data_IF_023906726215
#
_entry.id   IF_023906726215
#
_cell.length_a   1.000
_cell.length_b   1.000
_cell.length_c   1.000
_cell.angle_alpha   90.00
_cell.angle_beta   90.00
_cell.angle_gamma   90.00
#
_symmetry.space_group_name_H-M   'P 1'
#
loop_
_entity.id
_entity.type
_entity.pdbx_description
1 polymer ?
#
# COMPACT_ATOMS: atom_id res chain seq x y z
N UNK A 1 0.86 -21.83 -35.86
CA UNK A 1 2.46 -21.05 -36.41
C UNK A 1 1.91 -19.88 -35.79
N UNK A 2 2.65 -19.22 -34.49
CA UNK A 2 2.59 -17.83 -34.38
C UNK A 2 3.88 -17.42 -35.34
N UNK A 3 3.37 -16.02 -36.09
CA UNK A 3 4.30 -15.12 -36.99
C UNK A 3 5.25 -14.76 -36.51
N UNK A 4 6.82 -15.66 -37.09
CA UNK A 4 7.88 -15.17 -36.64
C UNK A 4 8.10 -13.70 -36.54
N UNK A 5 8.27 -12.81 -35.75
CA UNK A 5 8.58 -11.07 -35.57
C UNK A 5 9.78 -11.14 -36.41
N UNK A 6 9.62 -10.02 -36.93
CA UNK A 6 10.20 -9.32 -38.09
C UNK A 6 11.84 -8.48 -37.41
N UNK A 7 12.38 -8.96 -37.93
CA UNK A 7 13.96 -8.51 -37.70
C UNK A 7 13.66 -7.11 -37.04
N UNK A 8 13.56 -5.94 -37.52
CA UNK A 8 13.32 -4.50 -37.84
C UNK A 8 12.34 -4.76 -36.30
N UNK A 9 11.13 -5.42 -36.09
CA UNK A 9 10.48 -5.58 -34.70
C UNK A 9 11.45 -5.73 -33.31
N UNK A 10 12.00 -7.02 -33.63
CA UNK A 10 12.55 -7.41 -32.48
C UNK A 10 14.19 -6.24 -31.88
N UNK A 11 14.30 -5.53 -32.96
CA UNK A 11 15.67 -4.45 -32.84
C UNK A 11 15.13 -3.15 -32.04
N UNK A 12 13.39 -3.07 -32.48
CA UNK A 12 12.84 -1.90 -32.05
C UNK A 12 12.71 -2.26 -30.29
N UNK A 13 12.52 -3.41 -30.06
CA UNK A 13 12.71 -3.40 -28.70
C UNK A 13 13.57 -3.43 -27.64
N UNK A 14 14.08 -3.99 -28.59
CA UNK A 14 15.90 -4.27 -27.49
C UNK A 14 16.55 -2.72 -27.57
N UNK A 15 16.59 -2.04 -28.62
CA UNK A 15 16.47 -0.47 -28.26
C UNK A 15 16.17 0.23 -27.46
N UNK A 16 14.66 -0.20 -27.23
CA UNK A 16 13.72 0.62 -26.67
C UNK A 16 14.58 0.60 -25.00
N UNK A 17 14.51 -0.95 -24.20
CA UNK A 17 15.16 -1.56 -23.34
C UNK A 17 16.73 -1.11 -23.58
N UNK A 18 17.65 -1.41 -23.88
CA UNK A 18 19.04 -0.34 -24.41
C UNK A 18 19.25 0.94 -24.10
N UNK A 19 18.42 2.02 -24.41
CA UNK A 19 18.55 3.15 -24.26
C UNK A 19 18.19 4.01 -22.83
N UNK A 20 17.75 2.55 -22.24
CA UNK A 20 17.50 2.68 -20.23
C UNK A 20 18.95 1.99 -19.59
N UNK A 21 19.61 1.21 -20.38
CA UNK A 21 20.65 0.83 -20.11
C UNK A 21 21.92 1.63 -19.28
N UNK A 22 22.45 1.14 -17.81
CA UNK A 22 22.94 2.29 -17.21
C UNK A 22 24.99 2.82 -18.45
N UNK A 23 25.45 1.31 -19.20
CA UNK A 23 26.39 1.58 -20.19
C UNK A 23 25.96 2.43 -21.68
N UNK A 24 24.75 2.68 -21.77
CA UNK A 24 23.81 3.14 -23.09
C UNK A 24 25.05 4.09 -23.56
N UNK A 25 25.37 5.53 -23.38
CA UNK A 25 26.25 6.00 -23.64
C UNK A 25 27.67 5.62 -24.74
N UNK A 26 27.96 4.23 -24.01
CA UNK A 26 29.26 3.69 -24.16
C UNK A 26 29.22 2.49 -25.08
N UNK A 27 27.87 1.65 -25.06
CA UNK A 27 27.92 0.58 -25.63
C UNK A 27 27.99 0.82 -27.28
N UNK A 28 28.60 -0.57 -27.88
CA UNK A 28 28.37 -0.56 -28.91
C UNK A 28 27.19 -0.75 -29.67
N UNK A 29 26.16 -0.16 -30.07
CA UNK A 29 24.87 -0.74 -30.78
C UNK A 29 24.83 -2.10 -32.10
N UNK A 30 25.87 -1.68 -32.68
CA UNK A 30 26.29 -2.82 -33.27
C UNK A 30 26.18 -4.14 -33.09
N UNK A 31 26.77 -4.00 -32.13
CA UNK A 31 27.22 -5.18 -31.30
C UNK A 31 25.43 -5.86 -30.25
N UNK A 32 25.05 -4.86 -29.34
CA UNK A 32 23.66 -4.97 -29.18
C UNK A 32 22.97 -5.89 -29.67
N UNK A 33 22.70 -5.12 -31.46
CA UNK A 33 21.29 -6.05 -32.11
C UNK A 33 22.23 -7.09 -32.67
N UNK A 34 23.26 -7.35 -33.09
CA UNK A 34 23.96 -8.53 -33.08
C UNK A 34 23.63 -9.53 -32.14
N UNK A 35 23.82 -9.54 -30.87
CA UNK A 35 23.71 -10.34 -29.90
C UNK A 35 22.20 -10.56 -29.03
N UNK A 36 21.18 -9.37 -29.85
CA UNK A 36 20.02 -9.91 -29.72
C UNK A 36 19.51 -10.94 -30.43
N UNK A 37 19.75 -10.60 -31.68
CA UNK A 37 19.65 -11.24 -33.28
C UNK A 37 20.06 -12.87 -33.19
N UNK A 38 20.95 -12.98 -32.45
CA UNK A 38 21.51 -14.29 -32.06
C UNK A 38 20.76 -15.09 -31.04
N UNK A 39 20.14 -15.02 -30.01
CA UNK A 39 19.01 -15.10 -29.12
C UNK A 39 18.10 -16.08 -30.13
N UNK A 40 17.51 -16.87 -29.50
CA UNK A 40 15.90 -17.66 -29.26
C UNK A 40 15.17 -16.64 -28.81
N UNK A 41 14.05 -16.59 -29.29
CA UNK A 41 12.77 -15.33 -28.86
C UNK A 41 12.73 -15.34 -27.81
N UNK A 42 12.27 -16.45 -27.30
CA UNK A 42 11.88 -16.69 -25.97
C UNK A 42 13.18 -16.31 -24.79
N UNK A 43 14.30 -16.65 -24.77
CA UNK A 43 15.38 -16.35 -24.16
C UNK A 43 15.41 -14.48 -24.55
N UNK A 44 15.62 -14.20 -25.97
CA UNK A 44 15.20 -13.02 -25.70
C UNK A 44 14.33 -11.82 -24.72
N UNK A 45 13.27 -12.33 -25.23
CA UNK A 45 11.98 -11.54 -24.23
C UNK A 45 12.31 -11.94 -22.82
N UNK A 46 12.17 -13.16 -22.20
CA UNK A 46 12.89 -13.29 -20.52
C UNK A 46 14.19 -12.20 -20.37
N UNK A 47 15.28 -12.11 -21.19
CA UNK A 47 16.29 -11.39 -20.99
C UNK A 47 15.69 -9.61 -20.87
N UNK A 48 14.92 -9.53 -21.71
CA UNK A 48 14.25 -7.89 -21.85
C UNK A 48 13.54 -7.68 -20.55
N UNK A 49 12.78 -8.33 -19.98
CA UNK A 49 11.93 -8.26 -19.02
C UNK A 49 12.84 -8.40 -17.95
N UNK A 50 13.96 -9.43 -17.77
CA UNK A 50 14.56 -9.18 -16.71
C UNK A 50 15.73 -7.84 -16.52
N UNK A 51 16.16 -7.38 -17.01
CA UNK A 51 16.92 -6.46 -17.15
C UNK A 51 17.09 -5.25 -16.25
N UNK A 52 15.61 -4.70 -15.90
CA UNK A 52 15.86 -3.38 -15.11
C UNK A 52 16.33 -4.14 -13.52
N UNK A 53 15.89 -5.80 -13.42
CA UNK A 53 15.99 -6.37 -12.02
C UNK A 53 17.75 -6.47 -11.60
N UNK A 54 18.39 -6.42 -13.28
CA UNK A 54 19.92 -6.96 -13.28
C UNK A 54 20.47 -5.81 -12.80
N UNK A 55 20.16 -4.77 -13.13
CA UNK A 55 20.43 -3.24 -12.90
C UNK A 55 20.28 -3.21 -11.47
N UNK A 56 19.20 -3.43 -10.71
CA UNK A 56 19.12 -3.09 -8.82
C UNK A 56 19.91 -4.44 -8.83
N UNK A 57 20.07 -5.04 -9.04
CA UNK A 57 21.01 -6.39 -8.25
C UNK A 57 22.24 -5.83 -8.08
N UNK A 58 22.79 -5.33 -8.87
CA UNK A 58 24.43 -4.20 -9.77
C UNK A 58 24.40 -3.61 -8.43
N UNK A 59 23.15 -2.62 -8.33
CA UNK A 59 23.24 -1.31 -7.73
C UNK A 59 23.63 -1.86 -6.01
N UNK A 60 22.63 -2.63 -5.77
CA UNK A 60 22.49 -3.06 -4.23
C UNK A 60 23.47 -4.24 -3.77
N UNK A 61 24.17 -4.57 -4.75
CA UNK A 61 25.61 -5.27 -3.94
C UNK A 61 26.72 -4.89 -4.75
N UNK A 62 26.44 -2.99 -4.93
CA UNK A 62 28.10 -2.48 -5.69
C UNK A 62 28.72 -3.05 -6.44
N UNK A 63 28.41 -3.50 -7.50
CA UNK A 63 28.59 -4.11 -8.64
C UNK A 63 28.76 -3.36 -10.04
N UNK A 64 29.43 -3.60 -10.41
CA UNK A 64 29.58 -2.39 -11.72
C UNK A 64 28.56 -3.79 -12.66
N UNK A 65 27.33 -2.68 -13.65
CA UNK A 65 26.97 -3.37 -14.68
C UNK A 65 27.82 -3.07 -16.43
N UNK A 66 27.62 -4.96 -16.61
CA UNK A 66 28.36 -4.68 -17.82
C UNK A 66 27.62 -4.25 -18.91
N UNK A 67 27.93 -4.20 -19.82
CA UNK A 67 27.44 -3.66 -21.53
C UNK A 67 26.33 -4.57 -21.53
N UNK A 68 25.46 -3.66 -22.37
CA UNK A 68 23.99 -4.58 -22.69
C UNK A 68 24.24 -5.78 -23.77
N UNK A 69 25.34 -5.70 -24.47
CA UNK A 69 25.73 -7.06 -25.49
C UNK A 69 26.23 -7.56 -24.98
N UNK A 70 27.00 -7.70 -23.55
CA UNK A 70 27.38 -8.90 -23.05
C UNK A 70 26.34 -9.47 -21.65
N UNK A 71 25.43 -8.35 -21.63
CA UNK A 71 24.38 -9.22 -20.70
C UNK A 71 23.21 -9.80 -21.25
N UNK A 72 23.01 -9.72 -22.69
CA UNK A 72 22.54 -10.43 -23.85
C UNK A 72 22.85 -11.33 -24.04
N UNK A 73 24.29 -11.73 -24.42
CA UNK A 73 25.19 -12.88 -25.09
C UNK A 73 25.49 -13.74 -23.78
N UNK A 74 25.52 -13.14 -22.56
CA UNK A 74 26.21 -14.31 -21.36
C UNK A 74 25.00 -15.07 -20.99
N UNK A 75 23.83 -14.56 -21.26
CA UNK A 75 22.54 -14.90 -20.43
C UNK A 75 22.20 -14.32 -18.95
N UNK A 76 23.20 -13.43 -18.66
CA UNK A 76 23.51 -12.64 -17.01
C UNK A 76 22.12 -12.48 -16.37
N UNK A 77 20.59 -12.56 -17.14
CA UNK A 77 19.42 -12.45 -15.90
C UNK A 77 19.40 -14.52 -15.43
N UNK A 78 19.95 -15.07 -16.28
CA UNK A 78 19.64 -16.59 -15.99
C UNK A 78 20.74 -16.70 -14.07
N UNK A 79 21.46 -16.22 -14.03
CA UNK A 79 22.41 -16.00 -12.85
C UNK A 79 21.38 -15.62 -11.52
N UNK A 80 20.56 -14.33 -11.71
CA UNK A 80 19.64 -13.92 -11.11
C UNK A 80 18.41 -15.17 -10.11
N UNK A 81 17.43 -15.94 -11.27
CA UNK A 81 17.09 -16.81 -10.84
C UNK A 81 17.78 -18.22 -10.22
N UNK A 82 19.12 -18.21 -10.33
CA UNK A 82 19.78 -19.16 -9.54
C UNK A 82 20.28 -18.73 -8.38
N UNK A 83 20.25 -17.08 -7.91
CA UNK A 83 19.98 -17.18 -6.62
C UNK A 83 18.92 -16.81 -6.12
N UNK A 84 17.91 -17.03 -6.66
CA UNK A 84 16.68 -16.85 -5.99
C UNK A 84 16.08 -15.78 -6.42
N UNK A 85 16.70 -14.42 -7.18
CA UNK A 85 15.49 -13.37 -7.25
C UNK A 85 15.33 -13.05 -8.98
N UNK A 86 13.53 -13.79 -8.55
CA UNK A 86 12.76 -13.69 -9.60
C UNK A 86 12.28 -12.45 -10.25
N UNK A 87 12.21 -12.15 -11.22
CA UNK A 87 11.02 -10.74 -11.65
C UNK A 87 9.77 -11.06 -11.48
N UNK A 88 8.90 -10.13 -11.68
CA UNK A 88 8.54 -9.11 -11.12
C UNK A 88 8.32 -8.33 -9.57
N UNK A 89 8.54 -7.73 -9.42
CA UNK A 89 7.12 -7.27 -7.85
C UNK A 89 6.01 -7.08 -9.25
N UNK A 90 5.26 -7.64 -8.35
CA UNK A 90 3.28 -7.64 -8.62
C UNK A 90 3.40 -6.16 -8.49
N UNK A 91 2.73 -5.62 -9.72
CA UNK A 91 2.24 -4.36 -9.52
C UNK A 91 1.64 -4.30 -8.34
N UNK A 92 1.61 -3.27 -7.15
CA UNK A 92 0.71 -3.40 -5.83
C UNK A 92 -0.92 -2.82 -6.44
N UNK A 93 -1.46 -4.17 -6.62
CA UNK A 93 -2.59 -4.26 -6.32
C UNK A 93 -3.04 -3.25 -5.96
N UNK A 94 -4.43 -2.31 -6.80
CA UNK A 94 -5.19 -1.34 -6.12
C UNK A 94 -6.44 -2.33 -5.74
N UNK A 95 -7.01 -1.37 -4.38
CA UNK A 95 -8.34 -1.94 -3.75
C UNK A 95 -8.93 -0.75 -3.72
N UNK A 96 -10.31 -1.05 -4.04
CA UNK A 96 -11.01 0.06 -3.72
C UNK A 96 -11.17 0.24 -1.79
N UNK A 97 -11.49 1.91 -1.97
CA UNK A 97 -11.38 1.85 -0.39
C UNK A 97 -12.57 1.40 0.81
N UNK A 98 -13.26 0.64 0.02
CA UNK A 98 -14.49 0.19 0.67
C UNK A 98 -14.41 -1.67 0.52
N UNK A 99 -13.21 -1.70 0.14
CA UNK A 99 -12.79 -3.52 -0.15
C UNK A 99 -12.56 -3.66 1.81
N UNK A 100 -12.36 -5.39 2.11
CA UNK A 100 -11.95 -5.69 2.80
C UNK A 100 -10.31 -5.11 3.99
N UNK A 101 -9.51 -4.97 2.01
CA UNK A 101 -7.75 -4.48 2.64
C UNK A 101 -8.36 -3.38 2.79
N UNK A 102 -9.40 -2.46 2.24
CA UNK A 102 -9.39 -1.11 2.42
C UNK A 102 -9.63 -0.46 3.99
N UNK A 103 -10.79 -1.40 4.42
CA UNK A 103 -11.19 -1.34 6.05
C UNK A 103 -9.44 -2.06 7.21
N UNK A 104 -9.03 -2.81 6.31
CA UNK A 104 -7.85 -3.42 7.40
C UNK A 104 -7.16 -1.95 7.45
N UNK A 105 -6.69 -1.38 5.82
CA UNK A 105 -5.44 -0.10 5.56
C UNK A 105 -6.43 1.00 6.64
N UNK A 106 -7.74 1.72 6.36
CA UNK A 106 -8.28 2.54 7.86
C UNK A 106 -8.20 1.95 9.13
N UNK A 107 -8.85 0.97 9.72
CA UNK A 107 -8.34 0.81 10.96
C UNK A 107 -7.03 1.01 11.09
N UNK A 108 -6.07 0.28 10.61
CA UNK A 108 -4.49 0.44 11.00
C UNK A 108 -3.85 2.11 10.75
N UNK A 109 -4.52 2.83 9.83
CA UNK A 109 -3.93 4.34 10.65
C UNK A 109 -4.71 4.99 11.55
N UNK A 110 -6.29 4.27 11.81
CA UNK A 110 -6.90 4.64 13.10
C UNK A 110 -6.48 4.30 14.30
N UNK A 111 -5.43 3.57 14.26
CA UNK A 111 -4.96 2.89 15.80
C UNK A 111 -3.65 3.62 15.83
N UNK A 112 -2.90 4.43 14.93
CA UNK A 112 -2.23 5.11 14.72
C UNK A 112 -2.02 6.70 15.74
N UNK A 113 -0.98 7.17 16.62
CA UNK A 113 -1.05 8.41 17.06
C UNK A 113 -2.20 9.21 16.65
N UNK A 114 -2.77 9.71 17.07
CA UNK A 114 -3.47 11.41 16.71
C UNK A 114 -2.18 12.15 15.81
N UNK A 115 -2.91 12.88 14.67
CA UNK A 115 -2.18 13.74 13.88
C UNK A 115 -2.21 15.26 14.59
N UNK A 116 -1.23 16.16 14.23
CA UNK A 116 -1.63 17.33 14.64
C UNK A 116 -2.64 17.97 14.59
N UNK A 117 -3.42 18.34 16.08
CA UNK A 117 -4.91 19.03 15.72
C UNK A 117 -4.87 20.84 15.41
N UNK A 118 -5.06 21.37 14.48
CA UNK A 118 -5.47 22.70 14.02
C UNK A 118 -5.92 23.51 15.67
N UNK A 119 -5.64 25.00 15.97
CA UNK A 119 -6.27 25.31 17.07
C UNK A 119 -8.04 25.65 16.33
N UNK A 120 -8.85 25.57 17.28
CA UNK A 120 -9.79 25.32 16.74
C UNK A 120 -10.31 27.11 16.81
N UNK A 121 -11.22 27.63 16.42
CA UNK A 121 -11.41 28.97 16.15
C UNK A 121 -12.22 29.36 17.54
N UNK A 122 -11.95 30.88 18.04
CA UNK A 122 -12.25 31.07 19.26
C UNK A 122 -14.08 30.80 19.41
N UNK A 123 -14.88 31.19 18.94
CA UNK A 123 -16.25 30.45 19.41
C UNK A 123 -16.41 29.06 19.78
N UNK A 124 -15.54 28.16 19.19
CA UNK A 124 -15.79 26.81 19.25
C UNK A 124 -15.09 26.19 20.80
N UNK A 125 -14.07 26.98 21.06
CA UNK A 125 -13.03 26.94 22.22
C UNK A 125 -13.81 27.97 23.31
N UNK A 126 -14.23 28.58 23.70
CA UNK A 126 -14.90 29.15 24.09
C UNK A 126 -16.39 28.03 24.74
N UNK A 127 -17.03 27.32 23.82
CA UNK A 127 -18.20 26.53 23.99
C UNK A 127 -17.36 25.32 24.79
N UNK A 128 -16.11 24.67 24.40
CA UNK A 128 -15.46 23.67 25.14
C UNK A 128 -14.99 24.21 26.75
N UNK A 129 -14.76 25.02 26.63
CA UNK A 129 -14.24 25.76 28.23
C UNK A 129 -15.05 25.45 29.01
N UNK A 130 -16.48 26.43 28.59
CA UNK A 130 -17.65 26.50 29.23
C UNK A 130 -18.19 24.66 30.01
N UNK A 131 -18.25 23.78 28.70
CA UNK A 131 -18.44 22.60 29.40
C UNK A 131 -17.44 21.73 29.83
N UNK A 132 -16.14 22.34 30.31
CA UNK A 132 -15.38 21.95 31.17
C UNK A 132 -15.53 22.27 32.62
N UNK A 133 -16.41 23.78 32.83
CA UNK A 133 -16.29 24.40 33.75
C UNK A 133 -17.31 22.74 35.05
N UNK A 134 -16.84 23.37 36.00
CA UNK A 134 -17.51 22.37 37.33
C UNK A 134 -18.43 22.74 37.61
N UNK A 135 -19.28 23.87 37.05
CA UNK A 135 -21.21 24.11 37.47
C UNK A 135 -21.47 23.91 35.57
N UNK A 136 -20.72 23.02 34.85
CA UNK A 136 -21.39 23.42 33.49
C UNK A 136 -22.89 22.46 33.46
N UNK A 137 -23.70 22.67 32.90
CA UNK A 137 -25.08 21.82 32.44
C UNK A 137 -24.40 20.57 31.96
N UNK A 138 -25.71 19.45 31.61
CA UNK A 138 -25.23 18.27 31.40
C UNK A 138 -25.36 18.98 29.55
N UNK A 139 -25.73 19.42 29.45
CA UNK A 139 -25.96 20.03 27.99
C UNK A 139 -24.72 21.05 27.57
N UNK A 140 -24.12 21.94 28.43
CA UNK A 140 -22.49 22.00 28.04
C UNK A 140 -21.55 21.40 27.81
N UNK A 141 -21.48 20.04 28.70
CA UNK A 141 -20.81 18.78 29.10
C UNK A 141 -21.09 18.29 27.56
N UNK A 142 -21.82 17.35 27.19
CA UNK A 142 -21.98 16.77 26.09
C UNK A 142 -22.04 17.59 24.69
N UNK A 143 -22.00 19.42 25.01
CA UNK A 143 -21.62 19.80 23.59
C UNK A 143 -20.31 20.07 23.40
N UNK A 144 -19.62 20.05 24.48
CA UNK A 144 -18.17 20.36 24.42
C UNK A 144 -17.43 18.92 24.04
N UNK A 145 -18.15 18.02 24.40
CA UNK A 145 -17.51 16.48 24.27
C UNK A 145 -17.91 16.21 22.91
N UNK A 146 -18.44 16.27 22.05
CA UNK A 146 -19.46 16.81 20.62
C UNK A 146 -17.89 17.67 20.14
N UNK A 147 -18.49 19.12 20.22
CA UNK A 147 -16.87 19.45 19.08
C UNK A 147 -16.12 19.11 19.70
N UNK A 148 -15.08 18.30 20.49
CA UNK A 148 -13.87 17.93 20.47
C UNK A 148 -14.12 16.86 19.66
N UNK A 149 -14.97 15.87 19.89
CA UNK A 149 -14.95 14.70 18.79
C UNK A 149 -15.28 14.47 17.46
N UNK A 150 -16.05 15.70 17.14
CA UNK A 150 -15.95 16.29 15.75
C UNK A 150 -14.51 16.54 15.65
N UNK A 151 -14.11 17.41 15.92
CA UNK A 151 -13.09 18.48 15.63
C UNK A 151 -11.44 16.83 15.54
N UNK A 152 -11.81 16.12 16.31
CA UNK A 152 -10.72 15.03 16.51
C UNK A 152 -11.27 13.75 14.70
N UNK A 153 -12.27 13.73 14.76
CA UNK A 153 -12.66 12.91 13.38
C UNK A 153 -12.39 13.82 12.26
N UNK A 154 -12.52 15.40 12.27
CA UNK A 154 -11.68 16.12 11.18
C UNK A 154 -10.42 15.87 10.87
N UNK A 155 -9.79 16.10 11.73
CA UNK A 155 -8.23 16.79 11.63
C UNK A 155 -7.26 15.21 12.38
N UNK A 156 -7.43 14.86 13.01
CA UNK A 156 -6.90 13.80 13.86
C UNK A 156 -6.89 12.51 13.46
N UNK A 157 -6.83 12.38 11.93
CA UNK A 157 -6.33 11.03 10.99
C UNK A 157 -6.19 11.58 9.75
N UNK A 158 -5.24 12.13 9.17
CA UNK A 158 -5.25 12.86 7.86
C UNK A 158 -5.15 11.69 6.98
N UNK A 159 -4.63 10.37 6.96
CA UNK A 159 -4.46 9.81 6.18
C UNK A 159 -5.76 9.19 6.27
N UNK A 160 -6.58 8.74 6.88
CA UNK A 160 -8.15 8.46 6.33
C UNK A 160 -9.01 9.48 6.45
N UNK A 161 -8.87 10.57 6.35
CA UNK A 161 -9.57 11.66 5.82
C UNK A 161 -9.17 11.65 4.30
N UNK A 162 -8.04 11.49 4.15
CA UNK A 162 -7.27 11.36 2.67
C UNK A 162 -8.13 10.37 1.61
N UNK A 163 -8.45 9.22 2.56
CA UNK A 163 -9.18 7.84 2.00
C UNK A 163 -10.23 8.64 1.07
N UNK A 164 -11.46 9.48 1.68
CA UNK A 164 -12.21 9.79 1.28
C UNK A 164 -12.68 10.40 -0.31
N UNK A 165 -10.71 11.18 -0.42
CA UNK A 165 -11.07 11.83 -2.22
C UNK A 165 -10.45 10.51 -2.56
N UNK A 166 -10.19 9.50 -2.47
CA UNK A 166 -9.64 8.27 -3.38
C UNK A 166 -10.65 7.58 -3.90
N UNK A 167 -10.88 6.74 -4.80
CA UNK A 167 -11.25 5.73 -5.41
C UNK A 167 -10.50 4.08 -5.39
N UNK A 168 -9.49 4.27 -5.12
CA UNK A 168 -8.17 3.49 -5.23
C UNK A 168 -7.41 3.67 -4.57
N UNK A 169 -6.99 2.87 -3.47
CA UNK A 169 -5.60 2.55 -2.69
C UNK A 169 -4.54 1.62 -2.46
N UNK A 170 -3.85 1.36 -2.04
CA UNK A 170 -2.78 0.65 -2.05
C UNK A 170 -2.90 0.32 -0.53
N UNK A 171 -2.74 -1.33 -0.71
CA UNK A 171 -2.38 -1.56 0.80
C UNK A 171 -0.81 -2.57 0.76
N UNK A 172 0.00 -2.24 1.54
CA UNK A 172 1.07 -3.29 1.86
C UNK A 172 0.45 -4.42 2.05
N UNK A 173 1.28 -5.68 1.31
CA UNK A 173 0.80 -7.10 1.25
C UNK A 173 1.04 -7.82 2.55
N UNK A 174 1.71 -7.33 3.76
CA UNK A 174 1.71 -7.73 5.12
C UNK A 174 -0.16 -7.63 5.63
N UNK A 175 -0.36 -6.09 5.70
CA UNK A 175 -1.58 -5.71 6.03
C UNK A 175 -2.89 -6.36 5.52
N UNK A 176 -2.65 -6.79 4.02
CA UNK A 176 -3.22 -7.79 2.96
C UNK A 176 -4.07 -9.07 3.91
N UNK A 177 -2.77 -9.92 3.90
CA UNK A 177 -2.66 -11.10 4.57
C UNK A 177 -3.60 -10.82 5.91
N UNK A 178 -3.23 -9.88 6.78
CA UNK A 178 -4.07 -10.19 8.44
C UNK A 178 -5.71 -9.95 7.50
N UNK A 179 -5.58 -8.89 6.67
CA UNK A 179 -6.81 -8.49 6.38
C UNK A 179 -7.74 -9.82 5.75
N UNK A 180 -7.05 -10.77 5.27
CA UNK A 180 -8.24 -12.25 5.08
C UNK A 180 -8.77 -12.56 6.12
N UNK A 181 -8.82 -12.46 7.59
CA UNK A 181 -8.83 -12.73 8.57
C UNK A 181 -10.27 -12.41 8.96
N UNK A 182 -10.53 -10.46 8.08
CA UNK A 182 -11.83 -10.16 8.78
C UNK A 182 -13.10 -10.12 8.39
N UNK A 183 -13.94 -10.61 9.25
CA UNK A 183 -15.41 -10.85 9.59
C UNK A 183 -16.03 -9.81 8.51
N UNK A 184 -17.03 -10.51 7.47
CA UNK A 184 -17.85 -9.52 6.89
C UNK A 184 -18.87 -9.34 7.78
N UNK A 185 -19.44 -8.32 7.60
CA UNK A 185 -20.95 -7.61 8.32
C UNK A 185 -21.79 -6.90 8.07
N UNK A 186 -22.77 -6.89 7.80
CA UNK A 186 -24.44 -6.46 7.76
C UNK A 186 -24.61 -5.25 7.84
N UNK A 187 -24.62 -4.72 7.18
CA UNK A 187 -25.70 -3.32 7.47
C UNK A 187 -26.59 -3.71 8.89
N UNK A 188 -27.11 -2.87 9.85
CA UNK A 188 -27.96 -2.71 11.02
C UNK A 188 -27.43 -4.50 11.78
N UNK A 189 -26.94 -5.49 11.62
CA UNK A 189 -26.36 -6.31 12.60
C UNK A 189 -25.91 -5.98 13.61
N UNK A 190 -26.61 -6.74 14.91
CA UNK A 190 -25.77 -6.25 16.33
C UNK A 190 -24.09 -6.26 16.10
N UNK A 191 -23.68 -6.97 15.44
CA UNK A 191 -21.84 -7.07 15.38
C UNK A 191 -21.74 -5.06 14.99
N UNK A 192 -22.05 -4.99 13.73
CA UNK A 192 -21.83 -4.09 13.68
C UNK A 192 -22.09 -2.75 14.54
N UNK A 193 -23.39 -2.81 15.36
CA UNK A 193 -23.75 -1.74 16.53
C UNK A 193 -22.13 -1.50 17.19
N UNK A 194 -21.79 -2.50 17.98
CA UNK A 194 -20.89 -2.87 18.69
C UNK A 194 -19.33 -2.08 18.46
N UNK A 195 -19.19 -1.97 16.91
CA UNK A 195 -17.87 -1.23 16.18
C UNK A 195 -18.40 -0.02 16.28
N UNK A 196 -19.83 0.22 16.06
CA UNK A 196 -20.18 1.97 15.97
C UNK A 196 -20.12 2.94 17.22
N UNK A 197 -20.37 2.05 18.13
CA UNK A 197 -19.65 2.47 19.60
C UNK A 197 -18.53 2.45 19.79
N UNK A 198 -17.96 1.16 19.19
CA UNK A 198 -15.85 1.92 19.43
C UNK A 198 -15.69 2.92 18.81
N UNK A 199 -16.03 3.16 17.61
CA UNK A 199 -15.72 4.70 16.75
C UNK A 199 -15.79 5.52 17.72
N UNK A 200 -17.48 5.60 17.78
CA UNK A 200 -17.57 6.57 18.83
C UNK A 200 -16.93 7.34 20.15
N UNK A 201 -16.75 5.86 20.74
CA UNK A 201 -15.94 6.28 22.12
C UNK A 201 -14.57 6.88 21.92
N UNK A 202 -13.98 6.28 20.72
CA UNK A 202 -12.60 6.85 20.00
C UNK A 202 -12.75 7.83 19.20
N UNK A 203 -13.73 8.65 19.16
CA UNK A 203 -13.92 10.03 17.97
C UNK A 203 -13.13 9.46 16.81
N UNK A 204 -13.50 8.22 16.62
CA UNK A 204 -13.04 7.69 14.97
C UNK A 204 -13.84 8.50 14.31
N UNK A 205 -13.70 8.60 12.64
CA UNK A 205 -14.38 9.08 11.98
C UNK A 205 -15.11 8.06 11.22
N UNK A 206 -16.38 7.69 11.23
CA UNK A 206 -16.66 6.61 10.73
C UNK A 206 -16.87 6.22 8.83
N UNK A 207 -17.71 5.32 8.57
CA UNK A 207 -16.98 5.40 7.07
C UNK A 207 -18.44 6.16 6.59
N UNK A 208 -18.60 6.35 5.35
CA UNK A 208 -19.50 6.97 4.56
C UNK A 208 -20.62 6.39 4.51
N UNK A 209 -22.28 7.25 4.65
CA UNK A 209 -23.56 6.23 5.29
C UNK A 209 -23.51 6.12 3.52
N UNK A 210 -24.25 4.70 3.62
CA UNK A 210 -24.94 3.82 2.73
C UNK A 210 -24.02 2.76 2.13
N UNK A 211 -23.02 2.16 3.43
CA UNK A 211 -22.51 0.33 2.60
C UNK A 211 -23.65 -0.36 2.93
N UNK A 212 -23.70 -1.73 2.33
CA UNK A 212 -24.38 -2.58 2.74
C UNK A 212 -23.74 -3.80 3.95
N UNK A 213 -22.05 -3.62 3.46
CA UNK A 213 -21.42 -4.39 4.09
C UNK A 213 -20.12 -3.54 4.76
N UNK A 214 -19.62 -3.81 6.36
CA UNK A 214 -18.82 -3.67 6.73
C UNK A 214 -17.49 -5.08 6.61
N UNK A 215 -16.23 -4.97 6.74
CA UNK A 215 -15.17 -5.45 7.04
C UNK A 215 -14.23 -4.83 8.51
N UNK A 216 -14.50 -6.20 9.43
CA UNK A 216 -13.76 -5.50 10.90
C UNK A 216 -12.66 -6.83 11.05
N UNK A 217 -11.91 -6.97 12.19
CA UNK A 217 -11.28 -8.10 12.80
C UNK A 217 -12.67 -8.92 13.00
N UNK A 218 -12.36 -10.62 13.21
CA UNK A 218 -13.40 -11.34 13.61
C UNK A 218 -13.24 -11.56 14.94
N UNK A 219 -14.65 -11.91 15.87
CA UNK A 219 -14.90 -11.55 17.27
C UNK A 219 -16.20 -11.21 17.43
N UNK A 220 -16.24 -11.71 18.74
CA UNK A 220 -17.48 -10.54 19.34
C UNK A 220 -17.70 -9.69 20.17
N UNK A 221 -16.85 -9.23 20.39
CA UNK A 221 -15.83 -8.39 21.52
C UNK A 221 -15.37 -7.47 20.19
N UNK A 222 -15.68 -5.80 19.91
CA UNK A 222 -14.95 -5.03 19.04
C UNK A 222 -13.52 -4.47 19.65
N UNK A 223 -13.19 -4.45 20.84
CA UNK A 223 -12.22 -4.15 21.32
C UNK A 223 -11.80 -5.23 21.68
N UNK A 224 -11.57 -6.44 21.76
CA UNK A 224 -10.26 -7.61 22.29
C UNK A 224 -10.36 -7.57 20.73
N UNK A 225 -11.06 -7.74 19.27
CA UNK A 225 -10.87 -7.94 18.12
C UNK A 225 -9.89 -7.23 17.70
N UNK A 226 -10.30 -5.42 18.17
CA UNK A 226 -9.35 -4.72 17.67
C UNK A 226 -7.61 -4.57 18.45
N UNK A 227 -7.51 -5.39 19.33
CA UNK A 227 -6.06 -5.98 19.79
C UNK A 227 -5.65 -6.74 19.53
N UNK A 228 -6.22 -8.36 18.99
CA UNK A 228 -5.73 -8.93 18.10
C UNK A 228 -4.89 -8.66 17.28
N UNK A 229 -6.00 -7.81 15.89
CA UNK A 229 -5.45 -6.98 15.00
C UNK A 229 -3.63 -6.52 15.20
N UNK A 230 -4.70 -5.93 16.62
CA UNK A 230 -2.84 -4.80 16.74
C UNK A 230 -1.41 -5.57 17.26
N UNK A 231 -1.71 -6.90 17.25
CA UNK A 231 -0.91 -7.80 17.50
C UNK A 231 -0.30 -8.74 16.59
N UNK A 232 -1.51 -8.83 16.04
CA UNK A 232 -1.22 -9.62 14.35
C UNK A 232 -0.27 -8.40 13.85
N UNK A 233 -0.46 -7.23 13.50
CA UNK A 233 0.62 -5.86 12.79
C UNK A 233 1.75 -6.17 13.41
N UNK A 234 2.07 -6.15 14.82
CA UNK A 234 3.47 -6.24 15.19
C UNK A 234 4.06 -7.31 15.21
N UNK A 235 3.23 -8.79 14.92
CA UNK A 235 3.90 -10.18 14.63
C UNK A 235 4.41 -9.99 13.22
N UNK A 236 3.95 -9.51 12.45
CA UNK A 236 4.35 -9.68 11.03
C UNK A 236 5.46 -8.98 10.77
N UNK A 237 5.09 -7.65 11.27
CA UNK A 237 6.22 -6.28 11.13
C UNK A 237 7.49 -6.68 11.98
N UNK A 238 7.44 -7.61 12.50
CA UNK A 238 8.75 -7.83 13.62
C UNK A 238 9.45 -9.35 12.64
N UNK A 239 8.97 -10.14 11.75
CA UNK A 239 9.17 -11.16 11.37
C UNK A 239 9.72 -10.55 9.77
N UNK A 240 9.23 -8.87 9.01
CA UNK A 240 9.66 -8.44 8.06
C UNK A 240 11.15 -7.75 8.68
N UNK A 241 11.11 -7.15 9.24
CA UNK A 241 12.75 -6.82 10.04
C UNK A 241 13.92 -7.77 10.14
N UNK A 242 13.20 -8.93 10.62
CA UNK A 242 14.22 -10.15 10.63
C UNK A 242 14.60 -10.85 9.45
N UNK A 243 14.17 -10.67 8.17
CA UNK A 243 15.00 -11.38 6.78
C UNK A 243 15.28 -10.25 5.83
#
# INVERSE_FOLDING_TARGET
MAPEASKESVLREVRKVHREWPTFLSDSIPKVEKAALELPDDARQAGLQMAPLFVRNCKERKNNVCSFAVYLRERRWERLTDIGIAAEPKRPEAYTRFSRAGHALRLYELVQPIGHLPTMPAALQLVCEAGEHPDATDAERKMSVKIRSDHRKRWGWPAVNAMAGKSRILVPDWLLKISETFATIDAGSHALSGWMELFERRSWPWFPDNMERYFFPAGNDPEQALYDFMDAISMERSDDDAA
#
